data_IF_045419038013
#
_entry.id   IF_045419038013
#
_cell.length_a   1.000
_cell.length_b   1.000
_cell.length_c   1.000
_cell.angle_alpha   90.00
_cell.angle_beta   90.00
_cell.angle_gamma   90.00
#
_symmetry.space_group_name_H-M   'P 1'
#
loop_
_entity.id
_entity.type
_entity.pdbx_description
1 polymer ?
#
# COMPACT_ATOMS: atom_id res chain seq x y z
N UNK A 1 28.16 24.65 64.19
CA UNK A 1 26.79 25.52 63.42
C UNK A 1 27.21 25.31 61.97
N UNK A 2 26.89 23.59 61.52
CA UNK A 2 26.92 23.38 59.54
C UNK A 2 25.82 23.85 58.51
N UNK A 3 25.31 24.66 58.22
CA UNK A 3 24.27 25.27 57.00
C UNK A 3 24.67 24.44 56.14
N UNK A 4 23.60 23.20 55.81
CA UNK A 4 23.94 22.32 54.69
C UNK A 4 23.02 23.31 53.64
N UNK A 5 23.46 23.24 52.48
CA UNK A 5 23.24 23.64 51.30
C UNK A 5 22.35 22.75 50.36
N UNK A 6 20.96 22.86 50.51
CA UNK A 6 20.27 21.83 49.45
C UNK A 6 20.75 22.04 48.11
N UNK A 7 21.48 20.84 47.66
CA UNK A 7 21.27 20.47 46.29
C UNK A 7 20.02 20.62 45.46
N UNK A 8 20.01 21.52 44.11
CA UNK A 8 18.72 21.45 42.95
C UNK A 8 19.18 20.51 42.36
N UNK A 9 18.78 19.54 42.27
CA UNK A 9 18.37 18.36 41.10
C UNK A 9 17.96 18.63 40.18
N UNK A 10 19.00 19.13 39.01
CA UNK A 10 17.97 19.70 37.75
C UNK A 10 17.49 18.53 36.99
N UNK A 11 16.53 17.89 37.03
CA UNK A 11 15.62 16.51 36.03
C UNK A 11 15.62 17.60 34.53
N UNK A 12 16.97 16.86 33.81
CA UNK A 12 16.24 17.60 32.34
C UNK A 12 15.29 16.55 31.69
N UNK A 13 14.72 17.13 30.95
CA UNK A 13 13.07 16.63 30.32
C UNK A 13 13.87 16.53 29.08
N UNK A 14 14.04 15.35 28.68
CA UNK A 14 14.84 15.35 27.34
C UNK A 14 13.25 14.67 26.65
N UNK A 15 12.63 15.71 25.97
CA UNK A 15 11.68 16.04 24.75
C UNK A 15 12.46 15.15 23.67
N UNK A 16 11.44 13.74 23.73
CA UNK A 16 12.36 12.80 22.36
C UNK A 16 10.83 13.19 21.40
N UNK A 17 11.53 14.10 20.36
CA UNK A 17 10.52 14.24 19.39
C UNK A 17 10.88 13.14 18.83
N UNK A 18 9.10 12.57 17.72
CA UNK A 18 9.07 11.60 17.20
C UNK A 18 10.08 12.53 15.93
N UNK A 19 11.01 11.32 15.94
CA UNK A 19 11.71 11.87 14.33
C UNK A 19 11.12 11.36 13.34
N UNK A 20 10.57 12.58 12.20
CA UNK A 20 9.71 12.50 11.22
C UNK A 20 10.62 12.88 10.22
N UNK A 21 10.33 11.68 9.18
CA UNK A 21 11.08 12.21 8.21
C UNK A 21 10.36 11.93 6.70
N UNK A 22 10.74 12.75 5.36
CA UNK A 22 10.06 12.02 3.94
C UNK A 22 10.69 11.03 3.33
N UNK A 23 9.83 9.83 2.81
CA UNK A 23 10.28 8.60 2.31
C UNK A 23 10.48 9.09 1.26
N UNK A 24 11.84 8.91 0.55
CA UNK A 24 11.84 9.15 -0.51
C UNK A 24 12.25 7.33 -1.42
N UNK A 25 11.98 7.30 -2.50
CA UNK A 25 11.72 6.23 -3.65
C UNK A 25 13.02 6.85 -4.67
N UNK A 26 13.78 5.35 -4.99
CA UNK A 26 14.07 5.32 -6.16
C UNK A 26 14.45 4.21 -7.03
N UNK A 27 14.44 3.97 -8.22
CA UNK A 27 14.81 2.59 -8.85
C UNK A 27 16.14 2.39 -9.50
N UNK A 28 16.54 1.41 -8.95
CA UNK A 28 18.25 0.72 -9.11
C UNK A 28 18.00 0.25 -10.73
N UNK A 29 19.26 0.47 -11.47
CA UNK A 29 19.89 -0.77 -12.73
C UNK A 29 19.03 -1.27 -13.12
N UNK A 30 18.28 -2.46 -11.85
CA UNK A 30 17.89 -3.79 -12.29
C UNK A 30 16.58 -3.74 -12.28
N UNK A 31 16.09 -2.41 -12.18
CA UNK A 31 14.10 -2.39 -11.58
C UNK A 31 14.00 -2.65 -10.87
N UNK A 32 14.54 -2.90 -9.46
CA UNK A 32 14.29 -2.93 -8.11
C UNK A 32 14.17 -1.38 -7.49
N UNK A 33 12.54 -1.31 -6.65
CA UNK A 33 12.66 -0.17 -5.97
C UNK A 33 12.77 -0.06 -5.19
N UNK A 34 13.56 1.09 -4.03
CA UNK A 34 14.10 1.23 -3.21
C UNK A 34 13.31 2.14 -2.24
N UNK A 35 12.95 2.51 -1.38
CA UNK A 35 12.86 3.08 -0.04
C UNK A 35 13.73 3.56 1.07
N UNK A 36 13.77 4.87 1.20
CA UNK A 36 14.60 5.25 2.16
C UNK A 36 13.65 6.59 2.78
N UNK A 37 14.55 7.07 4.07
CA UNK A 37 14.38 8.16 4.55
C UNK A 37 15.28 8.55 4.55
N UNK A 38 16.06 8.94 4.29
CA UNK A 38 17.88 9.02 4.14
C UNK A 38 18.51 8.84 2.64
N UNK A 39 17.98 10.00 1.96
CA UNK A 39 18.68 9.61 0.62
C UNK A 39 20.23 10.06 0.89
N UNK A 40 21.16 9.42 0.62
CA UNK A 40 22.47 9.35 1.27
C UNK A 40 23.21 9.36 -0.07
N UNK A 41 23.10 9.45 -1.77
CA UNK A 41 23.76 9.09 -2.59
C UNK A 41 23.01 10.27 -3.87
N UNK A 42 23.58 11.53 -3.87
CA UNK A 42 23.48 12.68 -4.73
C UNK A 42 23.33 12.66 -6.17
N UNK A 43 23.87 10.90 -6.93
CA UNK A 43 23.85 10.76 -8.05
C UNK A 43 22.67 10.21 -7.95
N UNK A 44 21.90 9.56 -7.30
CA UNK A 44 20.72 8.70 -7.28
C UNK A 44 19.48 9.25 -7.60
N UNK A 45 18.66 9.36 -8.17
CA UNK A 45 17.51 10.24 -8.54
C UNK A 45 16.22 9.99 -8.06
N UNK A 46 16.61 10.51 -6.53
CA UNK A 46 15.41 10.25 -5.43
C UNK A 46 13.87 10.71 -5.84
N UNK A 47 12.48 10.52 -6.10
CA UNK A 47 11.38 10.95 -5.76
C UNK A 47 10.67 11.05 -4.44
N UNK A 48 10.24 11.91 -4.08
CA UNK A 48 9.83 12.01 -2.78
C UNK A 48 8.56 11.34 -2.66
N UNK A 49 8.22 9.98 -1.80
CA UNK A 49 7.36 9.25 -2.27
C UNK A 49 6.45 9.93 -1.50
N UNK A 50 6.76 9.93 0.10
CA UNK A 50 5.67 10.24 1.70
C UNK A 50 6.39 11.38 1.66
N UNK A 51 4.99 12.89 1.21
CA UNK A 51 5.82 14.17 1.88
C UNK A 51 5.34 14.44 2.55
N UNK A 52 5.50 14.35 4.41
CA UNK A 52 5.22 14.48 5.20
C UNK A 52 4.25 15.64 5.43
N UNK A 53 2.86 15.47 5.22
CA UNK A 53 2.15 16.83 5.49
C UNK A 53 2.16 16.89 6.91
N UNK A 54 2.25 18.16 7.79
CA UNK A 54 1.18 18.58 8.81
C UNK A 54 0.07 18.17 8.64
N UNK A 55 -0.60 17.39 9.63
CA UNK A 55 -1.97 17.56 10.02
C UNK A 55 -2.57 18.85 9.89
N UNK A 56 -2.98 19.58 8.55
CA UNK A 56 -4.11 20.20 8.88
C UNK A 56 -5.76 19.37 9.44
N UNK A 57 -6.11 19.56 10.81
CA UNK A 57 -7.26 18.62 10.87
C UNK A 57 -8.23 20.11 10.72
N UNK A 58 -8.97 19.93 9.92
CA UNK A 58 -10.36 20.33 9.41
C UNK A 58 -11.14 19.72 7.92
N UNK A 59 -11.41 18.74 7.94
CA UNK A 59 -12.54 18.07 6.94
C UNK A 59 -12.03 16.95 6.69
N UNK A 60 -11.63 16.08 7.50
CA UNK A 60 -11.51 14.37 7.90
C UNK A 60 -12.72 13.63 8.15
N UNK A 61 -14.00 13.81 8.25
CA UNK A 61 -15.18 13.34 8.61
C UNK A 61 -15.62 12.34 7.76
N UNK A 62 -16.00 12.83 6.24
CA UNK A 62 -16.45 11.72 4.86
C UNK A 62 -15.65 11.01 4.21
N UNK A 63 -14.54 11.27 4.81
CA UNK A 63 -13.65 10.30 3.70
C UNK A 63 -13.08 8.97 4.77
N UNK A 64 -13.69 9.19 6.33
CA UNK A 64 -13.12 8.33 7.15
C UNK A 64 -14.46 6.83 6.98
N UNK A 65 -15.31 7.20 6.81
CA UNK A 65 -16.72 6.29 6.91
C UNK A 65 -16.79 5.10 6.10
N UNK A 66 -15.81 4.93 4.58
CA UNK A 66 -15.60 4.12 4.26
C UNK A 66 -14.74 3.55 4.08
N UNK A 67 -13.25 3.63 4.75
CA UNK A 67 -12.49 2.90 5.05
C UNK A 67 -12.23 1.81 5.92
N UNK A 68 -13.34 2.05 7.07
CA UNK A 68 -13.60 0.94 7.82
C UNK A 68 -14.81 -0.51 7.11
N UNK A 69 -15.43 0.23 6.70
CA UNK A 69 -16.81 -0.20 6.57
C UNK A 69 -16.42 -2.31 6.07
N UNK A 70 -15.41 -2.48 5.14
CA UNK A 70 -15.00 -3.67 4.98
C UNK A 70 -13.74 -4.19 5.63
N UNK A 71 -13.30 -3.68 6.74
CA UNK A 71 -12.72 -3.94 7.92
C UNK A 71 -12.37 -5.40 7.94
N UNK A 72 -13.30 -6.11 8.30
CA UNK A 72 -14.03 -7.46 8.88
C UNK A 72 -13.42 -8.62 7.28
N UNK A 73 -14.29 -8.22 6.18
CA UNK A 73 -13.66 -8.71 4.92
C UNK A 73 -12.25 -9.06 4.74
N UNK A 74 -12.13 -7.66 5.16
CA UNK A 74 -10.16 -7.52 5.14
C UNK A 74 -9.25 -8.32 5.47
N UNK A 75 -9.82 -8.86 6.81
CA UNK A 75 -9.03 -9.20 7.96
C UNK A 75 -9.50 -10.96 7.71
N UNK A 76 -10.49 -11.69 7.70
CA UNK A 76 -10.64 -12.63 6.88
C UNK A 76 -9.96 -13.39 5.43
N UNK A 77 -9.76 -12.32 4.53
CA UNK A 77 -9.43 -12.34 3.14
C UNK A 77 -7.33 -12.78 4.04
N UNK A 78 -7.46 -11.63 4.42
CA UNK A 78 -5.73 -11.75 5.08
C UNK A 78 -5.30 -12.76 5.16
N UNK A 79 -6.17 -13.48 6.19
CA UNK A 79 -5.66 -14.30 6.89
C UNK A 79 -5.79 -15.92 6.22
N UNK A 80 -6.76 -15.68 5.38
CA UNK A 80 -7.34 -16.86 4.45
C UNK A 80 -6.00 -17.07 3.96
N UNK A 81 -5.55 -16.04 3.20
CA UNK A 81 -4.42 -16.26 1.57
C UNK A 81 -3.14 -15.41 2.68
N UNK A 82 -2.99 -15.35 3.65
CA UNK A 82 -1.45 -14.70 3.95
C UNK A 82 -0.33 -13.82 3.30
N UNK A 83 -2.32 -12.90 3.35
CA UNK A 83 -1.41 -11.47 2.63
C UNK A 83 -1.89 -10.64 3.76
N UNK A 84 -0.77 -9.37 3.99
CA UNK A 84 -0.76 -8.46 5.10
C UNK A 84 -2.39 -7.65 5.16
N UNK A 85 -3.17 -7.33 6.15
CA UNK A 85 -3.99 -6.60 6.40
C UNK A 85 -4.06 -5.34 5.39
N UNK A 86 -3.08 -4.18 6.48
CA UNK A 86 -2.34 -3.48 5.30
C UNK A 86 -2.08 -3.32 4.03
N UNK A 87 -1.69 -3.95 3.47
CA UNK A 87 -1.67 -4.07 1.98
C UNK A 87 -3.02 -4.52 1.23
N UNK A 88 -3.79 -5.55 1.70
CA UNK A 88 -4.96 -5.77 1.23
C UNK A 88 -5.67 -4.23 1.19
N UNK A 89 -5.97 -4.01 2.05
CA UNK A 89 -6.68 -2.59 2.69
C UNK A 89 -5.97 -1.28 1.42
N UNK A 90 -5.03 -1.33 0.85
CA UNK A 90 -4.16 -0.10 0.36
C UNK A 90 -4.13 -0.81 -1.10
N UNK A 91 -4.61 -1.91 -1.70
CA UNK A 91 -5.26 -2.42 -3.18
C UNK A 91 -6.46 -2.12 -3.14
N UNK A 92 -7.12 -2.73 -2.23
CA UNK A 92 -8.79 -1.84 -2.32
C UNK A 92 -8.98 -0.32 -2.39
N UNK A 93 -8.29 0.64 -1.66
CA UNK A 93 -8.04 2.10 -1.99
C UNK A 93 -7.76 2.52 -3.23
N UNK A 94 -6.42 1.77 -3.98
CA UNK A 94 -5.94 2.13 -4.90
C UNK A 94 -6.81 2.04 -6.23
N UNK A 95 -7.44 0.76 -5.94
CA UNK A 95 -8.69 -0.02 -7.47
C UNK A 95 -9.55 0.96 -7.47
N UNK A 96 -10.65 1.20 -5.96
CA UNK A 96 -11.97 1.82 -6.54
C UNK A 96 -12.28 2.94 -5.54
N UNK A 97 -11.41 3.09 -4.34
CA UNK A 97 -11.17 4.24 -3.13
C UNK A 97 -12.56 3.18 -2.21
N UNK A 98 -13.08 2.08 -2.51
CA UNK A 98 -13.39 1.44 -1.45
C UNK A 98 -15.58 1.50 -1.88
N UNK A 99 -15.01 1.45 -3.53
CA UNK A 99 -16.23 1.95 -3.82
C UNK A 99 -16.62 0.27 -4.35
N UNK A 100 -17.63 -0.25 -4.06
CA UNK A 100 -17.90 -1.80 -4.04
C UNK A 100 -18.45 -1.90 -5.67
N UNK A 101 -19.02 -0.99 -6.17
CA UNK A 101 -19.56 -0.66 -7.75
C UNK A 101 -19.18 -0.05 -9.16
N UNK A 102 -17.54 0.07 -8.18
CA UNK A 102 -16.74 0.63 -9.35
C UNK A 102 -16.60 -0.19 -10.60
N UNK A 103 -16.72 0.17 -11.91
CA UNK A 103 -16.63 0.14 -12.85
C UNK A 103 -15.16 0.65 -13.73
N UNK A 104 -13.99 0.18 -13.97
CA UNK A 104 -13.34 0.86 -14.76
C UNK A 104 -13.35 0.58 -16.63
N UNK A 105 -12.85 1.87 -17.24
CA UNK A 105 -13.11 1.52 -18.57
C UNK A 105 -12.25 0.29 -19.36
N UNK A 106 -11.66 -0.53 -18.63
CA UNK A 106 -11.45 -1.83 -19.43
C UNK A 106 -12.26 -2.78 -19.03
N UNK A 107 -13.26 -2.54 -18.07
CA UNK A 107 -14.27 -3.54 -17.74
C UNK A 107 -13.87 -3.97 -16.39
N UNK A 108 -12.61 -3.66 -15.40
CA UNK A 108 -12.63 -4.08 -14.23
C UNK A 108 -13.91 -3.77 -13.02
N UNK A 109 -14.15 -5.11 -11.81
CA UNK A 109 -15.26 -4.77 -11.45
C UNK A 109 -15.10 -4.88 -9.77
N UNK A 110 -15.77 -3.83 -9.11
CA UNK A 110 -15.79 -4.13 -7.58
C UNK A 110 -14.60 -3.68 -6.99
N UNK A 111 -14.69 -3.90 -5.70
CA UNK A 111 -13.90 -3.10 -4.73
C UNK A 111 -11.82 -3.44 -5.39
N UNK A 112 -11.70 -4.77 -5.41
CA UNK A 112 -10.25 -5.26 -6.53
C UNK A 112 -10.34 -5.02 -7.48
N UNK A 113 -11.43 -4.49 -8.55
CA UNK A 113 -11.48 -4.09 -9.81
C UNK A 113 -11.11 -5.28 -10.75
N UNK A 114 -11.38 -6.60 -10.01
CA UNK A 114 -11.69 -8.03 -10.94
C UNK A 114 -11.89 -7.94 -11.90
N UNK A 115 -10.80 -8.46 -13.45
CA UNK A 115 -11.48 -8.49 -15.23
C UNK A 115 -12.09 -9.76 -14.93
N UNK A 116 -13.15 -9.65 -15.82
CA UNK A 116 -14.20 -10.44 -16.10
C UNK A 116 -13.95 -11.94 -16.49
N UNK A 117 -12.63 -12.16 -17.34
CA UNK A 117 -11.92 -13.19 -17.52
C UNK A 117 -11.56 -13.80 -16.29
N UNK A 118 -11.51 -13.25 -15.03
CA UNK A 118 -10.51 -14.02 -13.75
C UNK A 118 -12.35 -14.52 -12.93
N UNK A 119 -13.14 -14.02 -13.04
CA UNK A 119 -14.42 -14.45 -12.19
C UNK A 119 -14.30 -16.04 -11.89
N UNK A 120 -14.24 -16.53 -13.02
CA UNK A 120 -14.41 -18.34 -12.86
C UNK A 120 -13.49 -18.42 -12.06
N UNK A 121 -12.17 -18.47 -12.18
CA UNK A 121 -11.20 -18.67 -11.80
C UNK A 121 -11.02 -18.58 -10.29
N UNK A 122 -11.80 -17.33 -9.87
CA UNK A 122 -11.56 -16.44 -8.60
C UNK A 122 -12.88 -17.39 -7.92
N UNK A 123 -13.63 -18.38 -8.30
CA UNK A 123 -14.52 -18.47 -7.85
C UNK A 123 -15.33 -17.24 -7.88
N UNK A 124 -15.87 -15.98 -8.21
CA UNK A 124 -16.38 -14.88 -7.74
C UNK A 124 -17.84 -14.79 -9.00
N UNK A 125 -19.05 -15.40 -8.23
CA UNK A 125 -20.34 -15.27 -8.62
C UNK A 125 -21.05 -13.55 -8.58
N UNK A 126 -20.88 -12.55 -7.79
CA UNK A 126 -21.46 -11.47 -7.68
C UNK A 126 -20.11 -10.70 -7.45
N UNK A 127 -19.22 -10.04 -8.31
CA UNK A 127 -17.90 -9.22 -8.27
C UNK A 127 -18.71 -7.91 -7.71
N UNK A 128 -19.35 -7.45 -7.14
CA UNK A 128 -19.94 -6.34 -7.01
C UNK A 128 -20.20 -6.80 -5.40
N UNK A 129 -20.36 -7.87 -4.96
CA UNK A 129 -20.35 -8.84 -3.59
C UNK A 129 -19.04 -8.32 -2.64
N UNK A 130 -19.27 -7.72 -1.82
CA UNK A 130 -17.93 -6.90 -1.05
C UNK A 130 -17.24 -8.32 -0.46
N UNK A 131 -17.91 -9.29 -0.05
CA UNK A 131 -17.01 -10.77 0.28
C UNK A 131 -16.00 -11.30 -0.71
N UNK A 132 -16.57 -11.87 -1.45
CA UNK A 132 -16.31 -12.31 -2.68
C UNK A 132 -15.32 -11.66 -3.80
N UNK A 133 -15.59 -10.01 -3.72
CA UNK A 133 -14.63 -9.53 -4.52
C UNK A 133 -12.94 -9.64 -3.91
N UNK A 134 -13.47 -9.45 -2.45
CA UNK A 134 -12.32 -8.84 -1.69
C UNK A 134 -11.70 -10.23 -1.68
N UNK A 135 -12.30 -11.16 -0.99
CA UNK A 135 -11.55 -12.77 -1.15
C UNK A 135 -10.97 -13.23 -2.29
N UNK A 136 -11.78 -13.17 -3.60
CA UNK A 136 -11.23 -13.57 -4.68
C UNK A 136 -10.40 -12.79 -4.80
N UNK A 137 -9.78 -11.15 -4.70
CA UNK A 137 -9.26 -10.17 -5.29
C UNK A 137 -8.09 -10.18 -4.43
N UNK A 138 -7.76 -10.80 -3.45
CA UNK A 138 -7.10 -11.24 -2.49
C UNK A 138 -6.42 -12.71 -2.64
N UNK A 139 -7.03 -13.09 -3.04
CA UNK A 139 -6.64 -14.59 -3.80
C UNK A 139 -5.74 -14.10 -5.06
N UNK A 140 -6.28 -13.84 -5.71
CA UNK A 140 -5.34 -13.42 -7.05
C UNK A 140 -4.18 -12.75 -6.81
N UNK A 141 -4.48 -11.76 -5.91
CA UNK A 141 -2.90 -10.95 -5.22
C UNK A 141 -2.10 -12.15 -5.05
N UNK A 142 -1.78 -12.78 -3.80
CA UNK A 142 -1.47 -14.06 -3.57
C UNK A 142 -0.79 -15.00 -4.37
N UNK A 143 -1.67 -14.81 -5.57
CA UNK A 143 -0.41 -15.97 -6.68
C UNK A 143 0.13 -14.79 -7.73
N UNK A 144 0.02 -13.62 -7.28
CA UNK A 144 0.66 -12.57 -8.16
C UNK A 144 2.45 -12.84 -7.23
N UNK A 145 1.93 -12.52 -5.75
CA UNK A 145 3.21 -13.07 -4.91
C UNK A 145 3.90 -14.39 -5.05
N UNK A 146 3.29 -15.32 -5.04
CA UNK A 146 3.89 -16.70 -5.21
C UNK A 146 4.45 -16.94 -6.35
N UNK A 147 4.51 -16.39 -7.57
CA UNK A 147 4.46 -16.25 -9.21
C UNK A 147 5.89 -15.41 -9.06
N UNK A 148 5.92 -14.55 -8.85
CA UNK A 148 6.71 -13.65 -8.59
C UNK A 148 7.73 -13.39 -7.13
N UNK A 149 7.84 -15.13 -6.62
CA UNK A 149 8.52 -15.19 -5.06
C UNK A 149 8.62 -13.82 -4.13
N UNK A 150 7.13 -13.23 -4.16
CA UNK A 150 7.41 -12.29 -3.05
C UNK A 150 8.16 -10.94 -2.77
N UNK A 151 8.69 -10.66 -4.50
CA UNK A 151 8.49 -9.25 -4.85
C UNK A 151 7.53 -8.10 -4.85
N UNK A 152 6.97 -7.79 -3.75
CA UNK A 152 6.00 -7.06 -3.96
C UNK A 152 6.11 -6.31 -4.92
N UNK A 153 7.10 -5.40 -5.58
CA UNK A 153 6.69 -4.58 -6.70
C UNK A 153 6.31 -5.02 -7.93
N UNK A 154 7.17 -6.30 -8.16
CA UNK A 154 6.79 -6.84 -9.40
C UNK A 154 5.13 -8.09 -9.35
N UNK A 155 4.92 -7.84 -7.86
CA UNK A 155 3.64 -8.62 -7.92
C UNK A 155 2.30 -7.71 -7.94
N UNK A 156 2.37 -6.87 -7.50
CA UNK A 156 1.80 -5.02 -7.48
C UNK A 156 1.38 -4.45 -9.33
N UNK A 157 2.93 -4.62 -10.22
CA UNK A 157 3.19 -4.79 -11.39
C UNK A 157 2.48 -5.83 -12.05
N UNK A 158 2.24 -7.36 -11.72
CA UNK A 158 1.59 -8.47 -12.56
C UNK A 158 -0.37 -7.93 -12.07
N UNK A 159 -0.36 -7.57 -10.65
CA UNK A 159 -1.80 -7.33 -10.75
C UNK A 159 -2.45 -6.29 -11.54
N UNK A 160 -1.57 -5.39 -11.70
CA UNK A 160 -2.54 -3.79 -12.71
C UNK A 160 -2.00 -4.15 -14.24
N UNK A 161 -1.04 -4.88 -14.83
CA UNK A 161 -0.38 -4.87 -16.09
C UNK A 161 -0.56 -6.24 -16.39
N UNK A 162 -0.74 -7.47 -15.46
CA UNK A 162 -1.23 -8.90 -15.87
C UNK A 162 -0.11 -9.91 -15.83
N UNK A 163 0.51 -10.77 -15.16
CA UNK A 163 1.27 -11.28 -14.85
C UNK A 163 2.23 -11.72 -16.01
N UNK A 164 1.83 -12.10 -17.47
CA UNK A 164 2.25 -12.85 -18.60
C UNK A 164 3.01 -11.33 -19.12
N UNK A 165 3.02 -9.94 -18.95
CA UNK A 165 3.12 -8.78 -18.99
C UNK A 165 4.67 -8.63 -18.37
N UNK A 166 4.51 -8.89 -17.22
CA UNK A 166 5.89 -8.82 -16.02
C UNK A 166 6.71 -9.65 -16.39
N UNK A 167 6.63 -10.90 -17.13
CA UNK A 167 7.09 -12.37 -17.30
C UNK A 167 8.21 -11.78 -18.47
N UNK A 168 7.23 -11.29 -19.58
CA UNK A 168 7.99 -10.71 -21.11
C UNK A 168 9.17 -9.32 -20.61
N UNK A 169 8.71 -9.01 -19.82
CA UNK A 169 9.69 -7.43 -19.62
C UNK A 169 10.34 -8.30 -18.51
N UNK A 170 10.47 -9.04 -17.95
CA UNK A 170 11.52 -9.50 -16.65
C UNK A 170 11.89 -8.94 -15.55
N UNK A 171 10.91 -7.45 -15.53
CA UNK A 171 11.06 -6.37 -14.28
C UNK A 171 9.04 -5.85 -14.48
N UNK A 172 9.29 -4.57 -14.12
CA UNK A 172 8.41 -3.66 -13.97
C UNK A 172 8.73 -3.28 -15.66
N UNK A 173 7.10 -3.27 -15.93
CA UNK A 173 6.94 -3.28 -17.34
C UNK A 173 6.85 -1.33 -17.56
N UNK A 174 7.82 -0.76 -18.83
CA UNK A 174 7.47 0.73 -18.43
C UNK A 174 6.12 1.71 -19.26
N UNK A 175 4.99 1.35 -17.99
CA UNK A 175 3.82 1.95 -18.31
C UNK A 175 3.76 2.80 -17.28
N UNK A 176 3.35 4.08 -17.73
CA UNK A 176 3.04 4.60 -16.54
C UNK A 176 2.01 4.72 -15.48
N UNK A 177 0.73 4.07 -16.39
CA UNK A 177 -0.25 3.61 -15.40
C UNK A 177 0.46 2.36 -14.22
N UNK A 178 1.17 1.45 -14.85
CA UNK A 178 1.58 0.43 -13.73
C UNK A 178 2.59 0.92 -12.65
N UNK A 179 3.56 1.93 -12.85
CA UNK A 179 4.28 2.42 -12.44
C UNK A 179 3.27 3.53 -11.01
N UNK A 180 2.49 4.28 -11.58
CA UNK A 180 2.03 5.00 -10.96
C UNK A 180 1.01 4.48 -9.89
N UNK A 181 0.51 3.24 -10.66
CA UNK A 181 -0.09 2.37 -9.45
C UNK A 181 0.54 1.93 -7.95
N UNK A 182 1.99 1.14 -8.78
CA UNK A 182 2.84 0.73 -7.48
C UNK A 182 3.08 2.05 -6.58
N UNK A 183 2.96 3.10 -6.74
CA UNK A 183 3.77 4.39 -5.47
C UNK A 183 2.32 4.36 -5.14
N UNK A 184 0.91 4.56 -5.70
CA UNK A 184 -0.17 4.37 -5.04
C UNK A 184 -0.40 3.49 -4.07
N UNK A 185 -0.59 2.06 -4.51
CA UNK A 185 -0.38 1.17 -3.16
C UNK A 185 0.54 1.01 -2.10
N UNK A 186 1.82 1.50 -2.54
CA UNK A 186 2.49 1.33 -1.35
C UNK A 186 2.59 2.49 -0.53
N UNK A 187 2.34 3.42 -1.16
CA UNK A 187 1.78 4.87 -0.38
C UNK A 187 0.86 4.78 0.63
N UNK A 188 -0.18 3.69 0.45
CA UNK A 188 -1.20 3.54 1.53
C UNK A 188 -1.16 2.26 1.85
N UNK A 189 -0.10 1.43 1.68
CA UNK A 189 0.77 0.43 2.74
C UNK A 189 0.96 1.43 3.74
N UNK A 190 1.85 2.01 3.50
CA UNK A 190 2.85 2.24 4.55
C UNK A 190 1.92 3.36 5.63
N UNK A 191 0.85 4.07 4.99
CA UNK A 191 0.08 4.65 5.72
C UNK A 191 -1.00 4.30 6.46
N UNK A 192 -1.31 2.85 6.26
CA UNK A 192 -2.17 1.84 7.24
C UNK A 192 -1.28 1.03 8.06
N UNK A 193 0.01 0.87 7.53
CA UNK A 193 1.14 -0.12 8.86
C UNK A 193 1.25 0.92 9.96
N UNK A 194 1.90 2.37 9.79
CA UNK A 194 2.04 3.27 10.79
C UNK A 194 1.21 4.36 11.17
#
# INVERSE_FOLDING_TARGET
MFFGIPGIILVALIYVLPARADIYMFIDTNGVIHFTNVPTNAETDYRIFIKEKRRKSLGADSEKRYDHDYDHYIAEASERHGVSFPLVKAIIKAESDFNPRAISKKGALGLMQIMPENLQILQIQDPFDPWENIMGGTRYFRMMLDRFKGKLPLSLAAYNAGPTTVDRYKSIPPFKETEDYIEKVMMYYYSYKY
#
